data_IF_666422783001
#
_entry.id   IF_666422783001
#
_cell.length_a   1.000
_cell.length_b   1.000
_cell.length_c   1.000
_cell.angle_alpha   90.00
_cell.angle_beta   90.00
_cell.angle_gamma   90.00
#
_symmetry.space_group_name_H-M   'P 1'
#
loop_
_entity.id
_entity.type
_entity.pdbx_description
1 polymer ?
2 non-polymer ?
3 non-polymer ?
4 water ?
#
# COMPACT_ATOMS: atom_id res chain seq x y z
N UNK A 2 24.13 -2.97 0.31
CA UNK A 2 24.06 -4.22 1.11
C UNK A 2 22.73 -4.32 1.87
N UNK A 3 22.01 -5.40 1.66
CA UNK A 3 20.71 -5.54 2.31
C UNK A 3 20.88 -5.91 3.79
N UNK A 4 20.04 -5.39 4.66
CA UNK A 4 20.01 -5.89 6.03
C UNK A 4 19.75 -7.38 6.04
N UNK A 5 20.51 -8.11 6.85
CA UNK A 5 20.35 -9.55 7.01
C UNK A 5 19.71 -9.82 8.35
N UNK A 6 18.53 -10.45 8.32
CA UNK A 6 17.80 -10.83 9.53
C UNK A 6 17.86 -12.33 9.72
N UNK A 7 18.22 -12.76 10.92
CA UNK A 7 18.27 -14.17 11.26
C UNK A 7 17.14 -14.44 12.26
N UNK A 8 16.15 -15.20 11.84
CA UNK A 8 15.03 -15.55 12.70
C UNK A 8 15.24 -16.93 13.30
N UNK A 9 14.81 -17.08 14.53
CA UNK A 9 14.73 -18.36 15.20
C UNK A 9 13.27 -18.61 15.52
N UNK A 10 12.77 -19.77 15.14
CA UNK A 10 11.43 -20.22 15.51
C UNK A 10 11.60 -21.61 16.08
N UNK A 11 11.30 -21.76 17.36
CA UNK A 11 11.47 -23.03 18.02
C UNK A 11 10.70 -24.12 17.28
N UNK A 12 11.29 -25.29 17.09
CA UNK A 12 10.59 -26.35 16.32
C UNK A 12 9.15 -26.60 16.77
N UNK A 13 8.86 -26.55 18.07
CA UNK A 13 7.48 -26.74 18.52
C UNK A 13 6.58 -25.63 17.99
N UNK A 14 7.08 -24.39 18.00
CA UNK A 14 6.30 -23.27 17.51
C UNK A 14 6.21 -23.28 16.00
N UNK A 15 7.24 -23.81 15.33
CA UNK A 15 7.18 -23.89 13.88
C UNK A 15 6.15 -24.93 13.44
N UNK A 16 6.05 -26.05 14.16
CA UNK A 16 4.99 -27.01 13.85
C UNK A 16 3.63 -26.36 14.00
N UNK A 17 3.43 -25.56 15.05
CA UNK A 17 2.14 -24.91 15.22
C UNK A 17 1.89 -23.92 14.09
N UNK A 18 2.90 -23.15 13.71
CA UNK A 18 2.73 -22.18 12.65
C UNK A 18 2.36 -22.85 11.33
N UNK A 19 2.96 -24.02 11.05
CA UNK A 19 2.73 -24.71 9.78
C UNK A 19 1.48 -25.57 9.78
N UNK A 20 0.83 -25.77 10.93
CA UNK A 20 -0.30 -26.70 11.03
C UNK A 20 -1.52 -26.17 10.27
N UNK A 21 -1.80 -24.88 10.39
CA UNK A 21 -2.95 -24.23 9.72
C UNK A 21 -2.43 -22.91 9.19
N UNK A 22 -2.02 -22.90 7.91
CA UNK A 22 -1.39 -21.71 7.38
C UNK A 22 -2.36 -20.54 7.35
N UNK A 23 -3.67 -20.81 7.43
CA UNK A 23 -4.65 -19.73 7.35
C UNK A 23 -4.90 -19.07 8.70
N UNK A 24 -4.26 -19.55 9.75
CA UNK A 24 -4.48 -19.01 11.07
C UNK A 24 -3.88 -17.62 11.18
N UNK A 25 -4.50 -16.77 12.01
CA UNK A 25 -3.94 -15.47 12.35
C UNK A 25 -3.38 -15.45 13.77
N UNK A 26 -3.17 -16.62 14.37
CA UNK A 26 -2.61 -16.70 15.71
C UNK A 26 -1.10 -16.73 15.63
N UNK A 27 -0.39 -15.75 16.19
CA UNK A 27 1.08 -15.74 16.11
C UNK A 27 1.71 -16.76 17.05
N UNK A 28 2.99 -17.02 16.78
CA UNK A 28 3.83 -17.84 17.65
C UNK A 28 5.05 -17.02 18.06
N UNK A 29 5.66 -17.35 19.19
CA UNK A 29 6.91 -16.67 19.58
C UNK A 29 8.04 -17.00 18.63
N UNK A 30 8.96 -16.05 18.52
CA UNK A 30 10.17 -16.23 17.72
C UNK A 30 11.22 -15.24 18.22
N UNK A 31 12.40 -15.32 17.62
CA UNK A 31 13.47 -14.38 17.91
C UNK A 31 14.06 -13.87 16.61
N UNK A 32 14.51 -12.63 16.64
CA UNK A 32 15.17 -12.00 15.50
C UNK A 32 16.55 -11.54 15.97
N UNK A 33 17.57 -11.89 15.21
CA UNK A 33 18.90 -11.34 15.43
C UNK A 33 19.24 -10.46 14.23
N UNK A 34 19.65 -9.23 14.51
CA UNK A 34 20.08 -8.29 13.48
C UNK A 34 21.40 -7.72 13.94
N UNK A 35 22.47 -8.07 13.23
CA UNK A 35 23.79 -7.71 13.71
C UNK A 35 24.02 -8.36 15.06
N UNK A 36 24.32 -7.54 16.06
CA UNK A 36 24.61 -8.03 17.40
C UNK A 36 23.42 -7.95 18.32
N UNK A 37 22.28 -7.47 17.85
CA UNK A 37 21.14 -7.24 18.72
C UNK A 37 20.07 -8.30 18.50
N UNK A 38 19.45 -8.73 19.58
CA UNK A 38 18.46 -9.80 19.56
C UNK A 38 17.13 -9.24 20.04
N UNK A 39 16.06 -9.72 19.43
CA UNK A 39 14.72 -9.23 19.66
C UNK A 39 13.81 -10.41 19.90
N UNK A 40 13.06 -10.37 20.99
CA UNK A 40 11.98 -11.31 21.20
C UNK A 40 10.75 -10.79 20.46
N UNK A 41 10.16 -11.64 19.64
CA UNK A 41 9.08 -11.22 18.74
C UNK A 41 7.98 -12.27 18.77
N UNK A 42 6.86 -11.91 18.18
CA UNK A 42 5.83 -12.85 17.75
C UNK A 42 5.71 -12.74 16.24
N UNK A 43 5.43 -13.86 15.59
CA UNK A 43 5.44 -13.92 14.13
C UNK A 43 4.23 -14.73 13.70
N UNK A 44 3.67 -14.33 12.56
CA UNK A 44 2.47 -14.98 12.02
C UNK A 44 2.54 -14.83 10.50
N UNK A 45 1.91 -15.75 9.78
CA UNK A 45 1.78 -15.54 8.34
C UNK A 45 0.82 -14.39 8.08
N UNK A 46 1.06 -13.66 6.99
CA UNK A 46 0.18 -12.59 6.59
C UNK A 46 -0.35 -12.82 5.17
N UNK A 47 -1.39 -12.07 4.85
CA UNK A 47 -1.98 -12.10 3.54
C UNK A 47 -3.01 -13.19 3.38
N UNK A 48 -3.38 -13.38 2.12
CA UNK A 48 -4.35 -14.40 1.73
C UNK A 48 -3.67 -15.39 0.80
N UNK A 49 -3.78 -15.19 -0.53
CA UNK A 49 -3.17 -16.15 -1.45
C UNK A 49 -1.67 -16.26 -1.25
N UNK A 50 -1.01 -15.22 -0.73
CA UNK A 50 0.45 -15.30 -0.59
C UNK A 50 0.87 -16.29 0.48
N UNK A 51 -0.08 -16.80 1.27
CA UNK A 51 0.24 -17.90 2.18
C UNK A 51 0.41 -19.22 1.46
N UNK A 52 -0.04 -19.35 0.21
CA UNK A 52 0.05 -20.62 -0.49
C UNK A 52 1.46 -20.91 -0.98
N UNK A 53 2.32 -19.90 -1.01
CA UNK A 53 3.68 -20.03 -1.53
C UNK A 53 4.57 -20.67 -0.47
N UNK A 54 5.58 -21.44 -0.92
CA UNK A 54 6.55 -21.92 0.04
C UNK A 54 7.34 -20.78 0.65
N UNK A 55 7.54 -19.71 -0.11
CA UNK A 55 8.18 -18.50 0.39
C UNK A 55 7.08 -17.67 1.05
N UNK A 56 6.88 -17.92 2.35
CA UNK A 56 5.78 -17.31 3.10
C UNK A 56 6.05 -15.83 3.35
N UNK A 57 4.99 -15.10 3.62
CA UNK A 57 5.07 -13.71 4.07
C UNK A 57 4.65 -13.64 5.53
N UNK A 58 5.27 -12.70 6.29
CA UNK A 58 5.16 -12.67 7.74
C UNK A 58 4.76 -11.30 8.24
N UNK A 59 4.03 -11.30 9.34
CA UNK A 59 3.79 -10.14 10.17
C UNK A 59 4.61 -10.34 11.44
N UNK A 60 5.52 -9.40 11.72
CA UNK A 60 6.46 -9.47 12.84
C UNK A 60 6.05 -8.43 13.85
N UNK A 61 5.84 -8.85 15.10
CA UNK A 61 5.46 -7.97 16.18
C UNK A 61 6.53 -8.03 17.25
N UNK A 62 7.13 -6.88 17.57
CA UNK A 62 8.20 -6.81 18.54
C UNK A 62 7.64 -6.83 19.94
N UNK A 63 8.22 -7.69 20.77
CA UNK A 63 7.80 -7.85 22.14
C UNK A 63 8.80 -7.24 23.10
N UNK A 64 10.03 -7.73 23.10
CA UNK A 64 11.09 -7.16 23.91
C UNK A 64 12.43 -7.22 23.19
N UNK A 65 13.03 -6.05 22.90
CA UNK A 65 12.56 -4.66 23.02
C UNK A 65 11.21 -4.42 22.36
N UNK A 66 10.53 -3.37 22.81
CA UNK A 66 9.20 -3.06 22.30
C UNK A 66 9.24 -2.46 20.90
N UNK A 67 10.39 -1.90 20.51
CA UNK A 67 10.50 -1.23 19.22
C UNK A 67 11.75 -1.66 18.48
N UNK A 68 11.61 -1.67 17.15
CA UNK A 68 12.71 -1.91 16.23
C UNK A 68 12.71 -0.78 15.22
N UNK A 69 13.76 0.03 15.24
CA UNK A 69 13.90 1.18 14.34
C UNK A 69 12.59 1.99 14.28
N UNK A 70 12.09 2.30 15.48
CA UNK A 70 10.95 3.19 15.64
C UNK A 70 9.58 2.58 15.47
N UNK A 71 9.49 1.26 15.33
CA UNK A 71 8.24 0.56 15.03
C UNK A 71 8.02 -0.58 16.01
N UNK A 72 6.75 -0.87 16.30
CA UNK A 72 6.40 -2.02 17.13
C UNK A 72 6.13 -3.27 16.31
N UNK A 73 6.06 -3.15 15.00
CA UNK A 73 5.76 -4.27 14.12
C UNK A 73 6.17 -3.88 12.72
N UNK A 74 6.41 -4.87 11.88
CA UNK A 74 6.50 -4.63 10.45
C UNK A 74 6.00 -5.86 9.69
N UNK A 75 5.90 -5.71 8.39
CA UNK A 75 5.48 -6.76 7.50
C UNK A 75 6.64 -7.19 6.63
N UNK A 76 6.78 -8.50 6.45
CA UNK A 76 7.80 -9.06 5.57
C UNK A 76 7.09 -9.79 4.43
N UNK A 77 7.06 -9.17 3.27
CA UNK A 77 6.40 -9.72 2.10
C UNK A 77 7.41 -10.41 1.20
N UNK A 78 7.07 -11.63 0.77
CA UNK A 78 7.87 -12.30 -0.25
C UNK A 78 7.83 -11.56 -1.58
N UNK A 79 6.74 -10.85 -1.83
CA UNK A 79 6.44 -10.26 -3.15
C UNK A 79 6.61 -11.28 -4.26
N UNK A 80 6.28 -12.54 -3.96
CA UNK A 80 6.58 -13.62 -4.90
C UNK A 80 5.75 -13.55 -6.18
N UNK A 81 4.53 -12.96 -6.12
CA UNK A 81 3.73 -12.79 -7.34
C UNK A 81 4.38 -11.81 -8.31
N UNK A 82 5.26 -10.95 -7.81
CA UNK A 82 5.89 -9.91 -8.60
C UNK A 82 7.23 -10.39 -9.11
N UNK A 83 7.38 -10.69 -10.40
CA UNK A 83 8.67 -11.21 -10.88
C UNK A 83 9.83 -10.24 -10.70
N UNK A 84 9.56 -8.98 -10.42
CA UNK A 84 10.59 -7.98 -10.19
C UNK A 84 10.92 -7.79 -8.72
N UNK A 85 10.03 -8.19 -7.82
CA UNK A 85 10.12 -7.94 -6.39
C UNK A 85 10.18 -6.45 -6.01
N UNK A 86 9.96 -5.53 -6.94
CA UNK A 86 10.14 -4.11 -6.63
C UNK A 86 8.89 -3.27 -6.83
N UNK A 87 7.79 -3.81 -7.39
CA UNK A 87 6.68 -2.93 -7.76
C UNK A 87 6.02 -2.29 -6.56
N UNK A 88 5.86 -3.04 -5.47
CA UNK A 88 5.24 -2.45 -4.28
C UNK A 88 6.09 -1.30 -3.75
N UNK A 89 7.39 -1.52 -3.55
CA UNK A 89 8.26 -0.43 -3.09
C UNK A 89 8.26 0.74 -4.05
N UNK A 90 8.38 0.44 -5.35
CA UNK A 90 8.38 1.50 -6.34
C UNK A 90 7.13 2.34 -6.23
N UNK A 91 5.98 1.67 -6.09
CA UNK A 91 4.70 2.36 -5.98
C UNK A 91 4.61 3.19 -4.71
N UNK A 92 4.91 2.58 -3.56
CA UNK A 92 4.70 3.30 -2.32
C UNK A 92 5.64 4.48 -2.21
N UNK A 93 6.87 4.34 -2.69
CA UNK A 93 7.78 5.48 -2.73
C UNK A 93 7.29 6.54 -3.71
N UNK A 94 6.70 6.13 -4.83
CA UNK A 94 6.13 7.08 -5.77
C UNK A 94 5.03 7.91 -5.10
N UNK A 95 4.14 7.27 -4.33
CA UNK A 95 3.11 8.01 -3.61
C UNK A 95 3.74 9.03 -2.68
N UNK A 96 4.78 8.63 -1.93
CA UNK A 96 5.46 9.60 -1.11
C UNK A 96 5.97 10.78 -1.93
N UNK A 97 6.58 10.49 -3.08
CA UNK A 97 7.17 11.53 -3.89
C UNK A 97 6.14 12.48 -4.49
N UNK A 98 4.89 12.06 -4.65
CA UNK A 98 3.86 12.94 -5.17
C UNK A 98 3.04 13.58 -4.05
N UNK A 99 3.45 13.43 -2.81
CA UNK A 99 2.86 14.18 -1.72
C UNK A 99 1.80 13.46 -0.94
N UNK A 100 1.74 12.12 -1.01
CA UNK A 100 0.79 11.31 -0.29
C UNK A 100 1.51 10.58 0.83
N UNK A 101 0.90 10.57 2.02
CA UNK A 101 1.44 9.74 3.10
C UNK A 101 1.51 8.29 2.67
N UNK A 102 2.64 7.64 2.95
CA UNK A 102 2.86 6.31 2.38
C UNK A 102 3.83 5.49 3.22
N UNK A 103 3.62 4.17 3.36
CA UNK A 103 4.58 3.34 4.12
C UNK A 103 5.95 3.33 3.46
N UNK A 104 6.97 3.41 4.32
CA UNK A 104 8.33 3.12 3.92
C UNK A 104 8.55 1.63 3.74
N UNK A 105 9.58 1.28 2.98
CA UNK A 105 9.90 -0.12 2.76
C UNK A 105 11.35 -0.26 2.38
N UNK A 106 11.87 -1.46 2.59
CA UNK A 106 13.25 -1.74 2.24
C UNK A 106 13.39 -3.24 2.00
N UNK A 107 14.24 -3.60 1.05
CA UNK A 107 14.53 -5.01 0.84
C UNK A 107 15.51 -5.52 1.89
N UNK A 108 15.27 -6.74 2.32
CA UNK A 108 16.07 -7.38 3.35
C UNK A 108 16.26 -8.83 2.93
N UNK A 109 17.22 -9.48 3.58
CA UNK A 109 17.57 -10.86 3.27
C UNK A 109 17.37 -11.65 4.54
N UNK A 110 16.53 -12.68 4.51
CA UNK A 110 16.20 -13.34 5.76
C UNK A 110 16.56 -14.83 5.75
N UNK A 111 16.82 -15.29 6.96
CA UNK A 111 17.05 -16.69 7.27
C UNK A 111 16.13 -17.05 8.40
N UNK A 112 15.66 -18.30 8.40
CA UNK A 112 14.87 -18.84 9.50
C UNK A 112 15.54 -20.14 9.91
N UNK A 113 15.91 -20.22 11.18
CA UNK A 113 16.54 -21.42 11.73
C UNK A 113 17.74 -21.85 10.88
N UNK A 114 18.52 -20.87 10.46
CA UNK A 114 19.75 -21.09 9.73
C UNK A 114 19.59 -21.34 8.25
N UNK A 115 18.36 -21.34 7.76
CA UNK A 115 18.06 -21.63 6.37
C UNK A 115 17.62 -20.36 5.66
N UNK A 116 18.32 -20.02 4.58
CA UNK A 116 17.98 -18.83 3.80
C UNK A 116 16.57 -18.97 3.27
N UNK A 117 15.77 -17.93 3.46
CA UNK A 117 14.46 -17.80 2.84
C UNK A 117 14.47 -16.82 1.68
N UNK A 118 15.45 -15.93 1.65
CA UNK A 118 15.69 -15.11 0.49
C UNK A 118 15.36 -13.65 0.69
N UNK A 119 15.08 -12.99 -0.43
CA UNK A 119 14.87 -11.55 -0.45
C UNK A 119 13.40 -11.26 -0.14
N UNK A 120 13.19 -10.38 0.83
CA UNK A 120 11.87 -9.94 1.24
C UNK A 120 11.79 -8.43 1.16
N UNK A 121 10.57 -7.92 1.06
CA UNK A 121 10.31 -6.50 1.24
C UNK A 121 9.78 -6.29 2.66
N UNK A 122 10.55 -5.54 3.45
CA UNK A 122 10.08 -5.10 4.75
C UNK A 122 9.24 -3.84 4.57
N UNK A 123 7.99 -3.89 5.03
CA UNK A 123 7.05 -2.79 4.89
C UNK A 123 6.66 -2.24 6.25
N UNK A 124 6.62 -0.92 6.33
CA UNK A 124 6.19 -0.20 7.50
C UNK A 124 4.72 -0.47 7.80
N UNK A 125 4.41 -0.70 9.07
CA UNK A 125 3.04 -0.81 9.51
C UNK A 125 2.44 0.58 9.65
N UNK A 126 1.24 0.78 9.09
CA UNK A 126 0.56 2.07 9.13
C UNK A 126 -0.21 2.09 10.45
N UNK A 127 0.42 2.63 11.47
CA UNK A 127 -0.15 2.62 12.81
C UNK A 127 0.29 3.89 13.54
N UNK A 128 0.18 3.88 14.87
CA UNK A 128 0.48 5.09 15.63
C UNK A 128 1.95 5.49 15.50
N UNK A 129 2.86 4.52 15.29
CA UNK A 129 4.26 4.87 15.13
C UNK A 129 4.56 5.45 13.75
N UNK A 130 3.86 4.98 12.72
CA UNK A 130 3.86 5.62 11.42
C UNK A 130 3.60 7.11 11.56
N UNK A 131 2.60 7.47 12.38
CA UNK A 131 2.30 8.89 12.59
C UNK A 131 3.37 9.58 13.41
N UNK A 132 3.76 8.97 14.54
CA UNK A 132 4.74 9.62 15.41
C UNK A 132 6.03 9.88 14.66
N UNK A 133 6.45 8.94 13.81
CA UNK A 133 7.74 9.08 13.17
C UNK A 133 7.74 10.14 12.08
N UNK A 134 6.56 10.56 11.63
CA UNK A 134 6.43 11.65 10.69
C UNK A 134 6.09 12.98 11.38
N UNK A 135 5.98 12.99 12.70
CA UNK A 135 5.60 14.20 13.41
C UNK A 135 4.14 14.56 13.19
N UNK A 136 3.31 13.58 12.91
CA UNK A 136 1.91 13.86 12.57
C UNK A 136 1.03 13.82 13.81
N UNK A 137 -0.08 14.55 13.82
CA UNK A 137 -0.96 14.54 14.99
C UNK A 137 -1.60 13.20 15.24
N UNK A 138 -1.99 13.01 16.51
CA UNK A 138 -2.79 11.87 16.86
C UNK A 138 -4.10 11.88 16.08
N UNK A 139 -4.72 10.72 16.02
CA UNK A 139 -5.98 10.62 15.33
C UNK A 139 -6.36 9.16 15.21
N UNK A 140 -6.99 8.79 14.10
CA UNK A 140 -7.41 7.43 13.87
C UNK A 140 -6.87 6.91 12.56
N UNK A 141 -6.59 5.60 12.53
CA UNK A 141 -6.18 4.90 11.33
C UNK A 141 -7.16 3.75 11.10
N UNK A 142 -7.69 3.66 9.90
CA UNK A 142 -8.67 2.65 9.51
C UNK A 142 -8.13 1.93 8.28
N UNK A 143 -8.20 0.60 8.26
CA UNK A 143 -7.76 -0.17 7.11
C UNK A 143 -8.97 -0.62 6.31
N UNK A 144 -8.92 -0.40 5.00
CA UNK A 144 -9.95 -0.94 4.12
C UNK A 144 -9.82 -2.45 4.02
N UNK A 145 -10.84 -3.19 4.45
CA UNK A 145 -10.76 -4.64 4.51
C UNK A 145 -11.81 -5.36 3.68
N UNK A 146 -12.91 -4.73 3.27
CA UNK A 146 -13.90 -5.42 2.46
C UNK A 146 -14.63 -4.42 1.58
N UNK A 147 -15.59 -4.94 0.81
CA UNK A 147 -16.24 -4.19 -0.26
C UNK A 147 -17.01 -2.97 0.24
N UNK A 148 -17.32 -2.92 1.54
CA UNK A 148 -18.02 -1.75 2.06
C UNK A 148 -17.12 -0.54 2.26
N UNK A 149 -15.80 -0.69 2.11
CA UNK A 149 -14.87 0.44 2.12
C UNK A 149 -14.84 1.14 0.76
N UNK A 150 -15.99 1.67 0.36
CA UNK A 150 -16.15 2.14 -1.01
C UNK A 150 -16.51 3.61 -1.12
N UNK A 151 -16.57 4.33 0.00
CA UNK A 151 -16.88 5.75 0.07
C UNK A 151 -18.32 6.05 -0.32
N UNK A 152 -19.19 5.04 -0.36
CA UNK A 152 -20.59 5.15 -0.76
C UNK A 152 -21.48 4.97 0.46
N UNK A 153 -22.75 5.36 0.32
CA UNK A 153 -23.73 4.96 1.33
C UNK A 153 -24.16 3.52 1.16
N UNK A 154 -23.87 2.90 0.02
CA UNK A 154 -24.54 1.67 -0.37
C UNK A 154 -23.68 0.44 -0.15
N UNK A 155 -24.32 -0.62 0.31
CA UNK A 155 -23.75 -1.96 0.36
C UNK A 155 -24.09 -2.69 -0.93
N UNK A 156 -23.06 -3.10 -1.65
CA UNK A 156 -23.24 -3.84 -2.89
C UNK A 156 -23.96 -5.16 -2.64
N UNK A 157 -23.52 -5.89 -1.63
CA UNK A 157 -24.11 -7.20 -1.32
C UNK A 157 -25.56 -7.08 -0.89
N UNK A 158 -25.86 -6.15 0.01
CA UNK A 158 -27.21 -6.00 0.53
C UNK A 158 -28.14 -5.30 -0.45
N UNK A 159 -27.60 -4.67 -1.50
CA UNK A 159 -28.37 -3.85 -2.42
C UNK A 159 -29.28 -2.90 -1.64
N UNK A 160 -28.67 -2.21 -0.68
CA UNK A 160 -29.37 -1.34 0.25
C UNK A 160 -28.33 -0.42 0.89
N UNK A 161 -28.83 0.58 1.61
CA UNK A 161 -27.95 1.43 2.38
C UNK A 161 -27.23 0.57 3.41
N UNK A 162 -25.95 0.86 3.61
CA UNK A 162 -25.17 0.18 4.64
C UNK A 162 -25.87 0.24 5.99
N UNK A 163 -25.77 -0.87 6.74
CA UNK A 163 -26.33 -0.84 8.09
C UNK A 163 -25.53 0.09 9.00
N UNK A 164 -24.23 0.20 8.77
CA UNK A 164 -23.34 1.11 9.48
C UNK A 164 -22.46 1.79 8.44
N UNK A 165 -22.37 3.13 8.50
CA UNK A 165 -21.55 3.80 7.48
C UNK A 165 -20.05 3.67 7.74
N UNK A 166 -19.65 3.20 8.91
CA UNK A 166 -18.24 2.90 9.14
C UNK A 166 -17.90 1.47 8.74
N UNK A 167 -18.83 0.75 8.14
CA UNK A 167 -18.57 -0.61 7.69
C UNK A 167 -17.43 -0.65 6.67
N UNK A 168 -16.70 -1.76 6.68
CA UNK A 168 -15.68 -2.01 5.68
C UNK A 168 -14.27 -1.82 6.17
N UNK A 169 -14.07 -1.42 7.42
CA UNK A 169 -12.77 -1.01 7.91
C UNK A 169 -12.39 -1.75 9.18
N UNK A 170 -11.11 -2.04 9.30
CA UNK A 170 -10.50 -2.42 10.55
C UNK A 170 -10.08 -1.14 11.26
N UNK A 171 -10.45 -1.01 12.53
CA UNK A 171 -10.06 0.15 13.33
C UNK A 171 -8.70 -0.14 13.97
N UNK A 172 -7.64 0.21 13.25
CA UNK A 172 -6.28 -0.15 13.69
C UNK A 172 -5.83 0.69 14.87
N UNK A 173 -6.09 1.98 14.82
CA UNK A 173 -5.68 2.94 15.85
C UNK A 173 -6.87 3.86 15.99
N UNK A 174 -7.50 3.85 17.15
CA UNK A 174 -8.79 4.49 17.26
C UNK A 174 -9.05 4.94 18.69
N UNK A 175 -10.12 5.71 18.82
CA UNK A 175 -10.54 6.28 20.08
C UNK A 175 -12.06 6.31 20.10
N UNK A 176 -12.64 6.92 21.14
CA UNK A 176 -14.09 6.92 21.29
C UNK A 176 -14.82 7.65 20.17
N UNK A 177 -14.15 8.54 19.43
CA UNK A 177 -14.79 9.31 18.37
C UNK A 177 -14.61 8.71 17.00
N UNK A 178 -13.84 7.62 16.87
CA UNK A 178 -13.39 7.15 15.57
C UNK A 178 -14.55 6.68 14.70
N UNK A 179 -15.51 5.96 15.28
CA UNK A 179 -16.63 5.48 14.48
C UNK A 179 -17.44 6.64 13.93
N UNK A 180 -17.75 7.61 14.78
CA UNK A 180 -18.60 8.72 14.36
C UNK A 180 -17.89 9.62 13.36
N UNK A 181 -16.57 9.79 13.51
CA UNK A 181 -15.81 10.58 12.56
C UNK A 181 -15.84 9.94 11.18
N UNK A 182 -15.67 8.62 11.12
CA UNK A 182 -15.70 7.93 9.84
C UNK A 182 -17.11 7.97 9.26
N UNK A 183 -18.12 7.73 10.10
CA UNK A 183 -19.50 7.74 9.62
C UNK A 183 -19.87 9.10 9.05
N UNK A 184 -19.44 10.15 9.74
CA UNK A 184 -19.73 11.51 9.28
C UNK A 184 -19.07 11.77 7.95
N UNK A 185 -17.82 11.33 7.80
CA UNK A 185 -17.11 11.55 6.54
C UNK A 185 -17.81 10.82 5.41
N UNK A 186 -18.11 9.55 5.60
CA UNK A 186 -18.78 8.78 4.54
C UNK A 186 -20.12 9.41 4.22
N UNK A 187 -20.88 9.79 5.25
CA UNK A 187 -22.19 10.38 5.01
C UNK A 187 -22.06 11.67 4.22
N UNK A 188 -21.21 12.60 4.69
CA UNK A 188 -21.12 13.91 4.04
C UNK A 188 -20.55 13.81 2.63
N UNK A 189 -19.58 12.92 2.42
CA UNK A 189 -19.06 12.69 1.07
C UNK A 189 -20.20 12.39 0.11
N UNK A 190 -21.25 11.72 0.59
CA UNK A 190 -22.34 11.32 -0.27
C UNK A 190 -23.53 12.26 -0.23
N UNK A 191 -23.77 12.92 0.89
CA UNK A 191 -24.98 13.70 1.10
C UNK A 191 -24.83 15.16 0.73
N UNK A 192 -23.62 15.70 0.68
CA UNK A 192 -23.43 17.07 0.23
C UNK A 192 -23.83 17.20 -1.23
N UNK A 193 -24.61 18.23 -1.53
CA UNK A 193 -25.03 18.48 -2.90
C UNK A 193 -23.85 18.98 -3.73
N UNK A 194 -24.05 18.93 -5.05
CA UNK A 194 -23.07 19.51 -5.95
C UNK A 194 -22.83 20.97 -5.60
N UNK A 195 -23.90 21.68 -5.23
CA UNK A 195 -23.77 23.10 -4.96
C UNK A 195 -23.05 23.36 -3.65
N UNK A 196 -23.09 22.43 -2.71
CA UNK A 196 -22.46 22.62 -1.41
C UNK A 196 -21.06 22.04 -1.35
N UNK A 197 -20.69 21.20 -2.33
CA UNK A 197 -19.48 20.37 -2.22
C UNK A 197 -18.21 21.20 -2.08
N UNK A 198 -18.02 22.18 -2.96
CA UNK A 198 -16.76 22.92 -2.96
C UNK A 198 -16.51 23.59 -1.60
N UNK A 199 -17.55 24.15 -0.98
CA UNK A 199 -17.34 24.84 0.30
C UNK A 199 -17.31 23.92 1.50
N UNK A 200 -17.87 22.71 1.39
CA UNK A 200 -18.08 21.91 2.58
C UNK A 200 -17.31 20.59 2.63
N UNK A 201 -16.89 20.01 1.50
CA UNK A 201 -16.23 18.70 1.60
C UNK A 201 -14.90 18.84 2.34
N UNK A 202 -14.25 19.99 2.22
CA UNK A 202 -12.99 20.28 2.89
C UNK A 202 -13.08 20.44 4.40
N UNK A 203 -14.28 20.40 4.97
CA UNK A 203 -14.43 20.30 6.42
C UNK A 203 -14.15 18.90 6.93
N UNK A 204 -14.20 17.91 6.03
CA UNK A 204 -14.08 16.50 6.39
C UNK A 204 -12.93 15.81 5.71
N UNK A 205 -12.54 16.26 4.52
CA UNK A 205 -11.58 15.58 3.67
C UNK A 205 -10.48 16.55 3.29
N UNK A 206 -9.23 16.09 3.35
CA UNK A 206 -8.12 16.87 2.79
C UNK A 206 -8.12 16.64 1.29
N UNK A 207 -8.68 17.60 0.55
CA UNK A 207 -9.02 17.33 -0.85
C UNK A 207 -7.76 17.17 -1.70
N UNK A 208 -6.77 18.04 -1.49
CA UNK A 208 -5.56 17.92 -2.28
C UNK A 208 -4.88 16.58 -2.07
N UNK A 209 -4.82 16.11 -0.82
CA UNK A 209 -4.20 14.83 -0.57
C UNK A 209 -5.03 13.68 -1.14
N UNK A 210 -6.35 13.80 -1.10
CA UNK A 210 -7.19 12.80 -1.75
C UNK A 210 -6.91 12.76 -3.25
N UNK A 211 -6.85 13.93 -3.90
CA UNK A 211 -6.64 13.96 -5.33
C UNK A 211 -5.26 13.46 -5.71
N UNK A 212 -4.26 13.70 -4.85
CA UNK A 212 -2.93 13.15 -5.09
C UNK A 212 -2.90 11.64 -4.94
N UNK A 213 -3.62 11.10 -3.95
CA UNK A 213 -3.77 9.66 -3.87
C UNK A 213 -4.44 9.12 -5.14
N UNK A 214 -5.51 9.77 -5.58
CA UNK A 214 -6.21 9.30 -6.77
C UNK A 214 -5.26 9.28 -7.95
N UNK A 215 -4.49 10.35 -8.12
CA UNK A 215 -3.47 10.40 -9.14
C UNK A 215 -2.50 9.22 -9.04
N UNK A 216 -2.02 8.93 -7.83
CA UNK A 216 -1.16 7.78 -7.65
C UNK A 216 -1.78 6.48 -8.12
N UNK A 217 -3.07 6.26 -7.82
CA UNK A 217 -3.71 5.03 -8.28
C UNK A 217 -3.69 4.98 -9.81
N UNK A 218 -3.96 6.12 -10.45
CA UNK A 218 -4.02 6.21 -11.91
C UNK A 218 -2.66 5.98 -12.54
N UNK A 219 -1.60 6.48 -11.90
CA UNK A 219 -0.28 6.37 -12.49
C UNK A 219 0.28 4.98 -12.33
N UNK A 220 0.10 4.38 -11.16
CA UNK A 220 0.60 3.03 -10.92
C UNK A 220 -0.33 1.96 -11.49
N UNK A 221 -1.61 2.29 -11.68
CA UNK A 221 -2.67 1.39 -12.14
C UNK A 221 -2.88 0.19 -11.23
N UNK A 222 -3.26 0.49 -9.99
CA UNK A 222 -3.78 -0.53 -9.10
C UNK A 222 -5.27 -0.62 -9.35
N UNK A 223 -5.67 -1.63 -10.15
CA UNK A 223 -7.05 -1.73 -10.59
C UNK A 223 -7.99 -1.92 -9.41
N UNK A 224 -7.50 -2.42 -8.29
CA UNK A 224 -8.33 -2.60 -7.10
C UNK A 224 -8.03 -1.55 -6.05
N UNK A 225 -7.50 -0.40 -6.45
CA UNK A 225 -7.01 0.57 -5.49
C UNK A 225 -8.01 1.63 -5.05
N UNK A 226 -9.20 1.65 -5.63
CA UNK A 226 -10.18 2.69 -5.34
C UNK A 226 -11.13 2.35 -4.20
N UNK A 227 -11.36 1.07 -3.94
CA UNK A 227 -12.21 0.66 -2.83
C UNK A 227 -11.53 -0.39 -1.98
N UNK A 228 -10.23 -0.63 -2.22
CA UNK A 228 -9.45 -1.57 -1.46
C UNK A 228 -8.02 -1.04 -1.45
N UNK A 229 -7.15 -1.68 -0.67
CA UNK A 229 -5.71 -1.39 -0.75
C UNK A 229 -5.43 0.04 -0.31
N UNK A 230 -6.06 0.44 0.79
CA UNK A 230 -5.75 1.73 1.38
C UNK A 230 -6.09 1.72 2.86
N UNK A 231 -5.55 2.72 3.54
CA UNK A 231 -5.90 3.07 4.89
C UNK A 231 -6.38 4.52 4.90
N UNK A 232 -7.27 4.81 5.83
CA UNK A 232 -7.66 6.18 6.12
C UNK A 232 -6.98 6.67 7.38
N UNK A 233 -6.62 7.94 7.39
CA UNK A 233 -6.09 8.62 8.55
C UNK A 233 -6.93 9.86 8.80
N UNK A 234 -7.52 9.93 9.99
CA UNK A 234 -8.22 11.12 10.45
C UNK A 234 -7.27 11.86 11.39
N UNK A 235 -6.81 13.00 10.92
CA UNK A 235 -5.93 13.88 11.67
C UNK A 235 -6.77 14.66 12.68
N UNK A 236 -6.51 14.47 13.97
CA UNK A 236 -7.40 15.11 14.95
C UNK A 236 -7.10 16.59 15.13
N UNK A 237 -5.98 17.10 14.60
CA UNK A 237 -5.72 18.53 14.71
C UNK A 237 -6.42 19.31 13.61
N UNK A 238 -6.41 18.79 12.37
CA UNK A 238 -7.12 19.43 11.27
C UNK A 238 -8.55 18.92 11.12
N UNK A 239 -8.86 17.77 11.70
CA UNK A 239 -10.18 17.15 11.63
C UNK A 239 -10.48 16.58 10.24
N UNK A 240 -9.45 16.34 9.45
CA UNK A 240 -9.59 15.92 8.05
C UNK A 240 -9.08 14.50 7.83
N UNK A 241 -9.73 13.82 6.91
CA UNK A 241 -9.32 12.52 6.41
C UNK A 241 -8.35 12.65 5.24
N UNK A 242 -7.42 11.71 5.17
CA UNK A 242 -6.62 11.48 3.97
C UNK A 242 -6.41 9.98 3.81
N UNK A 243 -5.88 9.61 2.65
CA UNK A 243 -5.85 8.21 2.20
C UNK A 243 -4.39 7.81 2.01
N UNK A 244 -4.08 6.61 2.48
CA UNK A 244 -2.72 6.08 2.51
C UNK A 244 -2.73 4.77 1.73
N UNK A 245 -1.90 4.60 0.70
CA UNK A 245 -1.93 3.36 -0.09
C UNK A 245 -1.32 2.17 0.65
N UNK A 246 -1.73 0.96 0.22
CA UNK A 246 -1.19 -0.29 0.72
C UNK A 246 -1.35 -1.36 -0.34
N UNK A 247 -0.37 -2.26 -0.45
CA UNK A 247 -0.47 -3.45 -1.30
C UNK A 247 -0.58 -3.05 -2.78
N UNK A 248 0.53 -2.51 -3.26
CA UNK A 248 0.63 -1.99 -4.61
C UNK A 248 1.59 -2.80 -5.50
N UNK A 249 1.56 -4.13 -5.38
CA UNK A 249 2.42 -4.92 -6.28
C UNK A 249 1.80 -5.13 -7.66
N UNK A 250 0.48 -5.04 -7.80
CA UNK A 250 -0.15 -5.27 -9.11
C UNK A 250 -0.25 -3.95 -9.86
N UNK A 251 0.93 -3.47 -10.23
CA UNK A 251 1.13 -2.13 -10.75
C UNK A 251 2.20 -2.18 -11.81
N UNK A 252 2.45 -1.04 -12.42
CA UNK A 252 3.55 -0.87 -13.36
C UNK A 252 3.58 -2.01 -14.39
N UNK A 253 2.43 -2.29 -14.98
CA UNK A 253 2.36 -3.15 -16.13
C UNK A 253 1.93 -4.58 -15.87
N UNK A 254 1.66 -4.96 -14.63
CA UNK A 254 1.13 -6.29 -14.35
C UNK A 254 -0.10 -6.21 -13.48
N UNK A 255 -0.99 -7.18 -13.67
CA UNK A 255 -2.25 -7.26 -12.93
C UNK A 255 -2.10 -8.16 -11.70
N UNK A 256 -3.19 -8.33 -10.95
CA UNK A 256 -3.12 -9.08 -9.70
C UNK A 256 -2.80 -10.55 -9.92
N UNK A 257 -3.11 -11.12 -11.09
CA UNK A 257 -2.71 -12.47 -11.42
C UNK A 257 -1.27 -12.57 -11.91
N UNK A 258 -0.52 -11.47 -11.89
CA UNK A 258 0.85 -11.46 -12.35
C UNK A 258 1.01 -11.33 -13.85
N UNK A 259 -0.04 -11.11 -14.57
CA UNK A 259 -0.01 -11.15 -16.01
C UNK A 259 0.33 -9.77 -16.56
N UNK A 260 1.03 -9.68 -17.68
CA UNK A 260 1.20 -8.38 -18.33
C UNK A 260 -0.16 -7.83 -18.72
N UNK A 261 -0.33 -6.53 -18.56
CA UNK A 261 -1.50 -5.88 -19.13
C UNK A 261 -1.37 -5.91 -20.65
N UNK A 262 -2.48 -6.25 -21.32
CA UNK A 262 -2.54 -6.11 -22.77
C UNK A 262 -3.04 -4.70 -23.08
N UNK A 263 -4.34 -4.57 -23.32
CA UNK A 263 -4.95 -3.26 -23.53
C UNK A 263 -5.83 -2.86 -22.35
N UNK A 264 -5.58 -3.43 -21.18
CA UNK A 264 -6.29 -3.01 -19.99
C UNK A 264 -5.73 -1.68 -19.49
N UNK A 265 -6.63 -0.81 -19.02
CA UNK A 265 -6.22 0.50 -18.55
C UNK A 265 -7.26 1.01 -17.56
N UNK A 266 -6.85 2.01 -16.79
CA UNK A 266 -7.75 2.72 -15.88
C UNK A 266 -7.97 4.13 -16.43
N UNK A 267 -9.24 4.52 -16.56
CA UNK A 267 -9.55 5.88 -16.96
C UNK A 267 -8.99 6.88 -15.95
N UNK A 268 -8.65 8.08 -16.42
CA UNK A 268 -7.95 9.03 -15.55
C UNK A 268 -8.84 9.53 -14.43
N UNK A 269 -10.17 9.41 -14.54
CA UNK A 269 -11.06 9.83 -13.47
C UNK A 269 -11.09 8.85 -12.32
N UNK A 270 -10.51 7.67 -12.48
CA UNK A 270 -10.58 6.67 -11.45
C UNK A 270 -12.00 6.26 -11.15
N UNK A 271 -12.16 5.71 -9.95
CA UNK A 271 -13.41 5.10 -9.54
C UNK A 271 -13.72 5.46 -8.09
N UNK A 272 -14.91 5.03 -7.69
CA UNK A 272 -15.55 5.20 -6.39
C UNK A 272 -16.32 6.53 -6.36
N UNK A 273 -17.31 6.58 -5.47
CA UNK A 273 -18.28 7.66 -5.51
C UNK A 273 -17.66 8.99 -5.14
N UNK A 274 -16.75 8.99 -4.17
CA UNK A 274 -16.11 10.23 -3.77
C UNK A 274 -15.32 10.83 -4.94
N UNK A 275 -14.59 10.01 -5.67
CA UNK A 275 -13.89 10.54 -6.83
C UNK A 275 -14.88 11.16 -7.81
N UNK A 276 -16.02 10.50 -8.02
CA UNK A 276 -17.02 10.99 -8.95
C UNK A 276 -17.60 12.32 -8.48
N UNK A 277 -17.87 12.44 -7.19
CA UNK A 277 -18.47 13.68 -6.69
C UNK A 277 -17.49 14.84 -6.79
N UNK A 278 -16.23 14.61 -6.43
CA UNK A 278 -15.21 15.65 -6.55
C UNK A 278 -15.02 16.08 -8.00
N UNK A 279 -14.97 15.12 -8.91
CA UNK A 279 -14.70 15.49 -10.29
C UNK A 279 -15.96 15.98 -11.01
N UNK A 280 -17.04 16.24 -10.29
CA UNK A 280 -18.16 17.01 -10.82
C UNK A 280 -18.05 18.50 -10.47
N UNK A 281 -17.00 18.90 -9.78
CA UNK A 281 -16.82 20.26 -9.29
C UNK A 281 -15.72 20.91 -10.12
N UNK A 282 -16.00 22.01 -10.83
CA UNK A 282 -14.95 22.62 -11.66
C UNK A 282 -13.65 22.92 -10.95
N UNK A 283 -13.69 23.51 -9.75
CA UNK A 283 -12.45 23.83 -9.05
C UNK A 283 -11.63 22.57 -8.81
N UNK A 284 -12.28 21.47 -8.44
CA UNK A 284 -11.55 20.25 -8.10
C UNK A 284 -11.08 19.51 -9.34
N UNK A 285 -11.86 19.56 -10.44
CA UNK A 285 -11.41 19.02 -11.72
C UNK A 285 -10.14 19.71 -12.18
N UNK A 286 -10.10 21.04 -12.07
CA UNK A 286 -8.92 21.80 -12.46
C UNK A 286 -7.75 21.47 -11.54
N UNK A 287 -8.02 21.32 -10.24
CA UNK A 287 -6.98 20.95 -9.28
C UNK A 287 -6.39 19.59 -9.62
N UNK A 288 -7.27 18.63 -9.91
CA UNK A 288 -6.82 17.30 -10.25
C UNK A 288 -6.03 17.31 -11.56
N UNK A 289 -6.53 18.02 -12.57
CA UNK A 289 -5.78 18.11 -13.81
C UNK A 289 -4.40 18.67 -13.56
N UNK A 290 -4.30 19.68 -12.70
CA UNK A 290 -3.00 20.29 -12.41
C UNK A 290 -2.07 19.31 -11.72
N UNK A 291 -2.61 18.50 -10.81
CA UNK A 291 -1.82 17.46 -10.14
C UNK A 291 -1.28 16.47 -11.17
N UNK A 292 -2.13 16.00 -12.09
CA UNK A 292 -1.67 15.05 -13.10
C UNK A 292 -0.58 15.68 -13.96
N UNK A 293 -0.76 16.94 -14.34
CA UNK A 293 0.26 17.64 -15.13
C UNK A 293 1.55 17.80 -14.35
N UNK A 294 1.45 18.14 -13.07
CA UNK A 294 2.64 18.32 -12.23
C UNK A 294 3.43 17.01 -12.15
N UNK A 295 2.71 15.91 -11.94
CA UNK A 295 3.36 14.61 -11.79
C UNK A 295 3.95 14.15 -13.12
N UNK A 296 3.23 14.37 -14.22
CA UNK A 296 3.76 14.06 -15.54
C UNK A 296 5.04 14.85 -15.82
N UNK A 297 5.14 16.05 -15.26
CA UNK A 297 6.31 16.87 -15.51
C UNK A 297 7.48 16.54 -14.60
N UNK A 298 7.23 15.96 -13.44
CA UNK A 298 8.28 15.76 -12.44
C UNK A 298 8.56 14.29 -12.19
N UNK A 299 7.59 13.52 -11.73
CA UNK A 299 7.83 12.19 -11.19
C UNK A 299 7.58 11.06 -12.19
N UNK A 300 6.51 11.13 -12.98
CA UNK A 300 6.14 9.99 -13.82
C UNK A 300 6.80 10.12 -15.18
N UNK A 301 8.13 9.98 -15.16
CA UNK A 301 8.93 10.04 -16.36
C UNK A 301 9.97 8.93 -16.29
N UNK A 302 10.42 8.50 -17.46
CA UNK A 302 11.46 7.49 -17.55
C UNK A 302 12.73 8.00 -16.91
N UNK A 303 13.11 9.24 -17.25
CA UNK A 303 14.37 9.76 -16.73
C UNK A 303 14.39 9.72 -15.22
N UNK A 304 13.24 9.98 -14.58
CA UNK A 304 13.15 10.04 -13.13
C UNK A 304 12.93 8.67 -12.47
N UNK A 305 12.07 7.83 -13.04
CA UNK A 305 11.73 6.57 -12.38
C UNK A 305 12.75 5.48 -12.64
N UNK A 306 13.30 5.44 -13.84
CA UNK A 306 14.06 4.23 -14.17
C UNK A 306 15.36 4.14 -13.36
N UNK A 307 16.02 5.24 -12.99
CA UNK A 307 17.18 5.09 -12.09
C UNK A 307 16.81 4.43 -10.78
N UNK A 308 15.59 4.66 -10.30
CA UNK A 308 15.11 4.01 -9.09
C UNK A 308 14.88 2.52 -9.33
N UNK A 309 14.25 2.18 -10.47
CA UNK A 309 14.11 0.77 -10.83
C UNK A 309 15.48 0.10 -10.89
N UNK A 310 16.43 0.74 -11.56
CA UNK A 310 17.73 0.11 -11.77
C UNK A 310 18.48 -0.04 -10.45
N UNK A 311 18.34 0.94 -9.55
CA UNK A 311 19.02 0.86 -8.26
C UNK A 311 18.42 -0.24 -7.39
N UNK A 312 17.09 -0.34 -7.38
CA UNK A 312 16.45 -1.41 -6.62
C UNK A 312 16.88 -2.77 -7.14
N UNK A 313 16.84 -2.97 -8.47
CA UNK A 313 17.20 -4.26 -9.02
C UNK A 313 18.66 -4.59 -8.75
N UNK A 314 19.56 -3.63 -8.93
CA UNK A 314 20.98 -3.89 -8.69
C UNK A 314 21.24 -4.27 -7.25
N UNK A 315 20.49 -3.65 -6.33
CA UNK A 315 20.74 -3.91 -4.91
C UNK A 315 20.31 -5.31 -4.51
N UNK A 316 19.28 -5.87 -5.16
CA UNK A 316 18.81 -7.18 -4.73
C UNK A 316 19.30 -8.32 -5.61
N UNK A 317 19.80 -8.03 -6.80
CA UNK A 317 20.11 -9.11 -7.74
C UNK A 317 21.07 -10.14 -7.18
N UNK A 318 22.20 -9.78 -6.54
CA UNK A 318 23.10 -10.82 -6.06
C UNK A 318 22.49 -11.64 -4.95
N UNK A 319 21.54 -11.07 -4.22
CA UNK A 319 20.84 -11.82 -3.18
C UNK A 319 19.78 -12.75 -3.78
N UNK A 320 19.20 -12.40 -4.92
CA UNK A 320 18.27 -13.30 -5.59
C UNK A 320 18.97 -14.58 -6.02
N UNK A 321 20.24 -14.47 -6.44
CA UNK A 321 21.02 -15.66 -6.76
C UNK A 321 21.29 -16.54 -5.56
N UNK A 322 21.07 -16.03 -4.37
CA UNK A 322 21.21 -16.78 -3.13
C UNK A 322 19.87 -17.16 -2.54
N UNK A 323 18.79 -16.85 -3.23
CA UNK A 323 17.43 -17.06 -2.75
C UNK A 323 16.92 -18.38 -3.30
N UNK A 324 16.59 -19.37 -2.46
CA UNK A 324 16.28 -20.70 -2.98
C UNK A 324 15.03 -20.75 -3.84
N UNK A 325 14.18 -19.74 -3.75
CA UNK A 325 12.95 -19.68 -4.51
C UNK A 325 13.07 -18.88 -5.80
N UNK A 326 14.10 -18.04 -5.89
CA UNK A 326 14.27 -17.08 -6.98
C UNK A 326 15.49 -17.35 -7.82
N UNK A 327 16.43 -18.16 -7.32
CA UNK A 327 17.74 -18.34 -7.96
C UNK A 327 17.62 -18.79 -9.41
N UNK A 328 16.48 -19.38 -9.80
CA UNK A 328 16.27 -19.89 -11.16
C UNK A 328 15.71 -18.86 -12.13
N UNK A 329 15.17 -17.74 -11.66
CA UNK A 329 14.48 -16.84 -12.57
C UNK A 329 15.07 -15.45 -12.58
N UNK A 330 16.39 -15.39 -12.62
CA UNK A 330 17.09 -14.12 -12.77
C UNK A 330 16.87 -13.55 -14.16
N UNK A 331 16.81 -14.40 -15.18
CA UNK A 331 16.58 -13.91 -16.53
C UNK A 331 15.24 -13.17 -16.61
N UNK A 332 14.16 -13.75 -16.07
CA UNK A 332 12.88 -13.08 -16.04
C UNK A 332 12.95 -11.79 -15.23
N UNK A 333 13.58 -11.87 -14.06
CA UNK A 333 13.75 -10.70 -13.22
C UNK A 333 14.42 -9.57 -13.98
N UNK A 334 15.49 -9.92 -14.71
CA UNK A 334 16.28 -8.92 -15.42
C UNK A 334 15.44 -8.19 -16.46
N UNK A 335 14.44 -8.87 -17.02
CA UNK A 335 13.63 -8.31 -18.09
C UNK A 335 12.56 -7.36 -17.56
N UNK A 336 12.35 -7.30 -16.24
CA UNK A 336 11.26 -6.47 -15.73
C UNK A 336 11.55 -4.98 -15.84
N UNK A 337 12.80 -4.54 -15.72
CA UNK A 337 13.10 -3.12 -15.88
C UNK A 337 12.57 -2.61 -17.22
N UNK A 338 12.84 -3.33 -18.31
CA UNK A 338 12.37 -2.89 -19.61
C UNK A 338 10.85 -2.87 -19.68
N UNK A 339 10.20 -3.84 -19.03
CA UNK A 339 8.74 -3.87 -19.01
C UNK A 339 8.18 -2.63 -18.33
N UNK A 340 8.76 -2.25 -17.19
CA UNK A 340 8.31 -1.08 -16.47
C UNK A 340 8.56 0.17 -17.29
N UNK A 341 9.71 0.25 -17.95
CA UNK A 341 10.01 1.40 -18.79
C UNK A 341 8.97 1.52 -19.90
N UNK A 342 8.63 0.42 -20.57
CA UNK A 342 7.61 0.45 -21.62
C UNK A 342 6.28 0.89 -21.05
N UNK A 343 5.93 0.40 -19.86
CA UNK A 343 4.68 0.79 -19.23
C UNK A 343 4.62 2.30 -19.00
N UNK A 344 5.70 2.87 -18.49
CA UNK A 344 5.69 4.30 -18.22
C UNK A 344 5.41 5.06 -19.51
N UNK A 345 6.05 4.65 -20.60
CA UNK A 345 5.85 5.34 -21.87
C UNK A 345 4.41 5.23 -22.34
N UNK A 346 3.84 4.03 -22.25
CA UNK A 346 2.46 3.83 -22.70
C UNK A 346 1.48 4.56 -21.79
N UNK A 347 1.72 4.51 -20.48
CA UNK A 347 0.79 5.14 -19.56
C UNK A 347 0.84 6.65 -19.68
N UNK A 348 2.05 7.21 -19.82
CA UNK A 348 2.18 8.65 -20.04
C UNK A 348 1.33 9.10 -21.21
N UNK A 349 1.42 8.37 -22.32
CA UNK A 349 0.69 8.75 -23.53
C UNK A 349 -0.82 8.71 -23.27
N UNK A 350 -1.30 7.65 -22.63
CA UNK A 350 -2.73 7.57 -22.36
C UNK A 350 -3.17 8.74 -21.52
N UNK A 351 -2.48 9.02 -20.41
CA UNK A 351 -2.94 10.06 -19.51
C UNK A 351 -2.91 11.42 -20.21
N UNK A 352 -1.78 11.74 -20.84
CA UNK A 352 -1.69 13.00 -21.59
C UNK A 352 -2.81 13.11 -22.62
N UNK A 353 -3.13 12.00 -23.31
CA UNK A 353 -4.16 12.05 -24.35
C UNK A 353 -5.56 12.26 -23.80
N UNK A 354 -5.79 12.05 -22.50
CA UNK A 354 -7.12 12.13 -21.93
C UNK A 354 -7.28 13.27 -20.92
N UNK A 355 -6.25 14.08 -20.71
CA UNK A 355 -6.38 15.19 -19.77
C UNK A 355 -7.52 16.12 -20.15
N UNK A 356 -7.80 16.26 -21.44
CA UNK A 356 -8.87 17.15 -21.89
C UNK A 356 -10.24 16.76 -21.33
N UNK A 357 -10.40 15.51 -20.89
CA UNK A 357 -11.65 15.08 -20.28
C UNK A 357 -11.93 15.81 -18.97
N UNK A 358 -10.91 16.41 -18.37
CA UNK A 358 -11.06 17.10 -17.11
C UNK A 358 -11.37 18.59 -17.29
N UNK A 359 -11.39 19.07 -18.52
CA UNK A 359 -11.66 20.48 -18.78
C UNK A 359 -13.11 20.87 -18.46
X LIG B 1 -13.14 15.38 11.03
X LIG C 1 -19.07 13.38 -13.30
X LIG D 1 -3.24 -7.46 -3.58
X LIG E 1 5.05 -5.29 21.08
X LIG F 1 10.04 -0.21 6.81
X LIG F 1 9.89 -1.05 7.95
X LIG F 1 11.04 0.87 7.14
X LIG F 1 12.28 0.44 6.57
X LIG F 1 9.08 0.25 6.55
X LIG F 1 10.39 -0.80 5.96
X LIG F 1 9.25 -1.75 7.76
X LIG F 1 11.15 0.98 8.23
X LIG F 1 10.74 1.82 6.72
X LIG F 1 12.97 1.10 6.76
X LIG G 1 -22.54 -2.74 6.13
X LIG G 1 -23.09 -2.37 7.40
X LIG G 1 -23.47 -3.71 5.39
X LIG G 1 -24.79 -3.16 5.27
X LIG G 1 -21.57 -3.22 6.27
X LIG G 1 -22.39 -1.85 5.52
X LIG G 1 -22.49 -1.75 7.85
X LIG G 1 -23.51 -4.65 5.94
X LIG G 1 -23.07 -3.91 4.40
X LIG G 1 -25.36 -3.79 4.80
#
# INVERSE_FOLDING_TARGET
SMLPSYDFFIHPMNLVELKKDIWSDSPVPAKLTYGKKKYDIDIVYRGAHIREFEKKSYHVMFYKPKKFQGAKEFHLNSEFMDPSLIRNKLSLDFFHDIGVLSPKSQHVFIKINGQIQGVYLQLESVDENFLKNRGLPSGSIYYAIDDDANFSLMSERDKDVKTELFAGYEFKYSNENSEEQLSEFVFQANALSREAYEKEIGKFLHVDKYLRWLAGVIFTQNFDGFVHNYALYHNDETNLFEVIPWDYDATWGRDVQGRPLNHEYIRIQGYNTLSARLLDIPIFRKQYRSILEEILAEQFTVSFMMPKVESLCESIRPYLLQDPYMKEKLETFDQEADMIEEYINKRRKYIQDHLHELD
MG MG
MG MG
MG MG
MG MG
EDO C1 O1 C2 O2 H11 H12 HO1 H21 H22 HO2
EDO C1 O1 C2 O2 H11 H12 HO1 H21 H22 HO2
#
